data_IF_764984418535
#
_entry.id   IF_764984418535
#
_cell.length_a   1.000
_cell.length_b   1.000
_cell.length_c   1.000
_cell.angle_alpha   90.00
_cell.angle_beta   90.00
_cell.angle_gamma   90.00
#
_symmetry.space_group_name_H-M   'P 1'
#
loop_
_entity.id
_entity.type
_entity.pdbx_description
1 polymer ?
#
# COMPACT_ATOMS: atom_id res chain seq x y z
N UNK A 1 -59.43 24.52 15.29
CA UNK A 1 -57.92 24.53 15.67
C UNK A 1 -56.95 22.85 15.44
N UNK A 2 -56.75 23.26 13.92
CA UNK A 2 -55.72 21.38 13.83
C UNK A 2 -54.30 21.97 14.52
N UNK A 3 -54.06 20.94 15.35
CA UNK A 3 -52.59 20.61 16.31
C UNK A 3 -51.58 20.17 15.12
N UNK A 4 -50.90 21.13 14.33
CA UNK A 4 -49.99 20.84 13.80
C UNK A 4 -48.83 19.60 14.47
N UNK A 5 -48.65 18.55 14.45
CA UNK A 5 -47.53 17.77 14.54
C UNK A 5 -46.08 17.63 13.56
N UNK A 6 -45.34 18.40 14.38
CA UNK A 6 -44.39 18.39 13.82
C UNK A 6 -43.38 17.35 14.24
N UNK A 7 -42.95 16.46 13.55
CA UNK A 7 -42.36 14.96 13.20
C UNK A 7 -40.66 15.55 13.26
N UNK A 8 -39.75 16.00 14.37
CA UNK A 8 -38.64 15.92 13.78
C UNK A 8 -37.70 15.07 13.57
N UNK A 9 -37.51 14.15 12.41
CA UNK A 9 -36.50 13.47 12.32
C UNK A 9 -34.96 13.45 12.47
N UNK A 10 -34.94 13.20 13.52
CA UNK A 10 -33.57 12.69 14.05
C UNK A 10 -32.92 11.71 13.00
N UNK A 11 -31.80 12.51 12.33
CA UNK A 11 -30.94 11.91 11.15
C UNK A 11 -29.70 11.86 12.05
N UNK A 12 -29.53 10.10 12.76
CA UNK A 12 -28.04 9.41 13.10
C UNK A 12 -27.88 9.38 12.18
N UNK A 13 -26.29 10.34 12.30
CA UNK A 13 -24.72 10.24 11.20
C UNK A 13 -24.16 9.19 12.21
N UNK A 14 -24.58 7.61 11.41
CA UNK A 14 -23.62 6.16 12.18
C UNK A 14 -22.64 6.08 11.14
N UNK A 15 -21.90 7.14 10.37
CA UNK A 15 -20.89 6.55 9.60
C UNK A 15 -19.48 6.89 10.16
N UNK A 16 -19.15 6.95 11.19
CA UNK A 16 -17.69 7.39 11.67
C UNK A 16 -16.91 6.09 11.57
N UNK A 17 -17.70 4.70 12.75
CA UNK A 17 -17.22 3.79 12.89
C UNK A 17 -16.75 2.65 11.57
N UNK A 18 -17.57 2.37 10.91
CA UNK A 18 -17.37 2.00 9.30
C UNK A 18 -16.33 2.53 8.75
N UNK A 19 -15.94 3.61 8.58
CA UNK A 19 -15.56 4.09 7.57
C UNK A 19 -13.92 3.88 8.46
N UNK A 20 -13.70 4.42 9.39
CA UNK A 20 -12.55 3.69 9.99
C UNK A 20 -11.77 2.05 10.11
N UNK A 21 -12.92 1.37 10.21
CA UNK A 21 -12.87 -0.39 10.16
C UNK A 21 -12.68 -0.39 8.83
N UNK A 22 -13.13 0.19 7.59
CA UNK A 22 -12.46 -0.01 5.79
C UNK A 22 -11.38 0.23 6.18
N UNK A 23 -10.97 1.36 6.36
CA UNK A 23 -9.58 1.99 6.15
C UNK A 23 -8.61 1.10 6.80
N UNK A 24 -8.69 0.32 7.76
CA UNK A 24 -7.72 -0.72 8.19
C UNK A 24 -8.05 -1.74 7.55
N UNK A 25 -8.98 -2.31 7.19
CA UNK A 25 -9.16 -3.37 6.56
C UNK A 25 -8.35 -3.36 4.96
N UNK A 26 -8.13 -1.88 4.28
CA UNK A 26 -7.71 -1.52 2.95
C UNK A 26 -6.32 -1.71 2.96
N UNK A 27 -5.76 -0.91 4.29
CA UNK A 27 -4.38 -0.91 4.75
C UNK A 27 -3.77 -2.30 5.51
N UNK A 28 -4.46 -2.93 5.74
CA UNK A 28 -3.96 -4.58 5.81
C UNK A 28 -2.79 -4.40 4.67
N UNK A 29 -3.15 -4.90 3.87
CA UNK A 29 -2.30 -5.84 2.53
C UNK A 29 -1.06 -5.07 2.24
N UNK A 30 -1.37 -3.58 2.25
CA UNK A 30 0.04 -2.38 2.31
C UNK A 30 0.59 -2.55 3.25
N UNK A 31 0.29 -2.59 4.64
CA UNK A 31 1.19 -2.67 5.68
C UNK A 31 1.77 -4.67 5.86
N UNK A 32 1.12 -5.57 5.68
CA UNK A 32 1.56 -6.72 5.21
C UNK A 32 2.95 -6.90 3.96
N UNK A 33 2.76 -6.58 2.98
CA UNK A 33 3.35 -6.05 2.40
C UNK A 33 5.18 -5.01 2.25
N UNK A 34 5.26 -4.29 2.98
CA UNK A 34 6.09 -3.53 3.72
C UNK A 34 6.84 -3.94 4.90
N UNK A 35 6.01 -4.84 5.51
CA UNK A 35 6.35 -5.28 6.77
C UNK A 35 7.29 -6.64 6.70
N UNK A 36 6.68 -8.01 5.46
CA UNK A 36 7.38 -8.59 4.93
C UNK A 36 8.41 -7.89 4.27
N UNK A 37 8.78 -7.04 3.75
CA UNK A 37 9.90 -6.61 3.12
C UNK A 37 11.14 -6.05 4.07
N UNK A 38 10.55 -5.61 4.68
CA UNK A 38 11.04 -4.94 5.77
C UNK A 38 12.12 -6.37 6.62
N UNK A 39 11.39 -7.41 6.58
CA UNK A 39 11.54 -8.29 7.74
C UNK A 39 12.62 -9.61 6.77
N UNK A 40 12.36 -9.26 5.51
CA UNK A 40 12.95 -10.00 4.19
C UNK A 40 12.37 -11.68 4.27
N UNK A 41 10.87 -11.35 4.83
CA UNK A 41 9.66 -12.13 4.40
C UNK A 41 9.43 -12.37 3.34
N UNK A 42 9.57 -12.81 2.00
CA UNK A 42 9.40 -12.70 0.66
C UNK A 42 7.89 -13.40 0.49
N UNK A 43 7.59 -14.14 0.83
CA UNK A 43 6.53 -14.96 0.91
C UNK A 43 4.98 -13.71 1.61
N UNK A 44 5.21 -13.55 2.37
CA UNK A 44 4.30 -12.72 3.38
C UNK A 44 4.35 -11.74 2.06
N UNK A 45 5.14 -10.82 2.00
CA UNK A 45 5.00 -9.61 1.12
C UNK A 45 4.26 -9.97 -0.30
N UNK A 46 4.61 -10.94 -0.72
CA UNK A 46 4.15 -11.33 -1.76
C UNK A 46 2.61 -11.90 -1.54
N UNK A 47 1.91 -12.27 -0.57
CA UNK A 47 0.88 -12.92 -0.47
C UNK A 47 0.08 -11.75 -0.42
N UNK A 48 0.33 -10.11 0.03
CA UNK A 48 -0.34 -9.09 -0.44
C UNK A 48 -0.87 -8.44 -1.43
N UNK A 49 0.06 -9.27 -2.83
CA UNK A 49 -0.06 -8.48 -3.96
C UNK A 49 -1.49 -9.66 -4.87
N UNK A 50 -2.21 -9.42 -5.41
CA UNK A 50 -3.10 -9.99 -6.31
C UNK A 50 -2.11 -10.79 -7.12
N UNK A 51 -2.82 -11.57 -8.09
CA UNK A 51 -1.94 -12.59 -9.24
C UNK A 51 -1.87 -11.87 -9.94
N UNK A 52 -2.66 -10.74 -10.61
CA UNK A 52 -1.99 -9.49 -11.52
C UNK A 52 -1.97 -8.53 -11.27
N UNK A 53 -0.88 -7.95 -11.28
CA UNK A 53 -0.57 -6.62 -10.47
C UNK A 53 0.29 -5.79 -11.65
N UNK A 54 0.08 -4.67 -11.48
CA UNK A 54 1.13 -3.28 -11.95
C UNK A 54 1.97 -2.58 -11.19
N UNK A 55 3.17 -2.68 -11.70
CA UNK A 55 4.13 -2.02 -10.77
C UNK A 55 5.00 -0.83 -11.64
N UNK A 56 5.26 0.33 -10.86
CA UNK A 56 5.88 1.31 -11.58
C UNK A 56 6.49 1.80 -10.43
N UNK A 57 8.27 1.46 -10.71
CA UNK A 57 9.25 2.05 -9.38
C UNK A 57 10.19 2.65 -9.86
N UNK A 58 11.06 3.33 -8.96
CA UNK A 58 12.32 3.99 -9.55
C UNK A 58 13.84 2.66 -10.43
N UNK A 59 12.90 1.60 -9.83
CA UNK A 59 13.95 0.48 -9.61
C UNK A 59 14.15 0.09 -11.32
N UNK A 60 15.41 -0.26 -12.04
CA UNK A 60 15.14 -0.63 -13.27
C UNK A 60 14.46 -1.86 -13.16
N UNK A 61 13.33 -2.13 -14.63
CA UNK A 61 13.36 -1.60 -15.75
C UNK A 61 12.56 -0.51 -15.52
N UNK A 62 11.93 -0.03 -14.40
CA UNK A 62 10.70 0.85 -13.81
C UNK A 62 9.39 0.25 -13.80
N UNK A 63 8.95 -0.77 -14.80
CA UNK A 63 7.68 -1.44 -14.71
C UNK A 63 7.76 -2.66 -14.64
N UNK A 64 6.99 -3.05 -14.06
CA UNK A 64 6.18 -4.93 -14.34
C UNK A 64 4.95 -4.84 -14.17
N UNK A 65 4.32 -5.31 -15.02
CA UNK A 65 2.93 -6.15 -15.19
C UNK A 65 2.49 -7.46 -15.08
N UNK A 66 1.26 -7.94 -14.96
CA UNK A 66 0.68 -9.10 -15.43
C UNK A 66 0.74 -10.06 -14.04
N UNK A 67 0.56 -11.30 -14.49
CA UNK A 67 0.97 -12.58 -13.71
C UNK A 67 2.39 -12.51 -13.03
N UNK A 68 2.02 -12.35 -11.27
CA UNK A 68 3.68 -12.91 -10.92
C UNK A 68 4.86 -11.70 -10.92
N UNK A 69 4.04 -10.02 -11.17
CA UNK A 69 4.69 -9.69 -11.20
C UNK A 69 5.36 -8.73 -9.60
N UNK A 70 5.11 -8.99 -8.50
CA UNK A 70 5.40 -8.56 -7.34
C UNK A 70 6.43 -9.57 -7.65
N UNK A 71 6.42 -11.04 -7.50
CA UNK A 71 7.83 -11.95 -7.48
C UNK A 71 9.04 -11.43 -8.49
N UNK A 72 8.42 -10.92 -9.81
CA UNK A 72 9.83 -10.40 -10.37
C UNK A 72 10.03 -9.31 -9.87
N UNK A 73 9.59 -8.38 -9.59
CA UNK A 73 9.89 -7.01 -8.70
C UNK A 73 10.92 -7.51 -7.88
N UNK A 74 10.47 -8.49 -7.12
CA UNK A 74 11.55 -8.61 -5.46
C UNK A 74 12.72 -9.43 -6.26
N UNK A 75 12.80 -10.17 -7.05
CA UNK A 75 13.46 -10.49 -7.71
C UNK A 75 14.68 -10.22 -8.63
N UNK A 76 13.84 -9.24 -9.18
CA UNK A 76 15.00 -8.15 -9.56
C UNK A 76 15.48 -6.47 -8.49
N UNK A 77 14.99 -6.45 -7.51
CA UNK A 77 15.28 -5.68 -6.61
C UNK A 77 16.63 -6.29 -5.75
N UNK A 78 16.00 -7.72 -5.58
CA UNK A 78 17.31 -8.26 -4.81
C UNK A 78 18.78 -8.50 -5.28
N UNK A 79 18.47 -8.91 -6.89
CA UNK A 79 19.62 -8.75 -7.52
C UNK A 79 20.20 -6.99 -7.85
N UNK A 80 19.54 -6.35 -7.76
CA UNK A 80 19.72 -4.41 -7.92
C UNK A 80 20.73 -4.39 -6.56
N UNK A 81 19.47 -5.02 -5.24
CA UNK A 81 20.04 -4.60 -4.08
C UNK A 81 21.87 -4.88 -3.83
N UNK A 82 22.10 -5.99 -4.57
CA UNK A 82 23.34 -7.14 -4.23
C UNK A 82 24.56 -6.37 -5.29
N UNK A 83 24.06 -6.31 -6.41
CA UNK A 83 24.75 -5.50 -7.68
C UNK A 83 25.39 -4.10 -6.73
N UNK A 84 24.56 -3.18 -6.15
CA UNK A 84 24.61 -1.87 -5.66
C UNK A 84 25.41 -1.59 -4.20
N UNK A 85 25.24 -2.93 -3.81
CA UNK A 85 25.83 -3.22 -2.46
C UNK A 85 24.54 -2.74 -1.61
N UNK A 86 23.30 -2.31 -1.57
CA UNK A 86 22.49 -1.96 -0.58
C UNK A 86 22.62 -2.67 0.45
N UNK A 87 22.05 -2.96 1.44
CA UNK A 87 22.36 -3.77 2.95
C UNK A 87 21.00 -2.79 4.25
N UNK A 88 20.63 -3.24 4.96
CA UNK A 88 19.63 -2.63 6.37
C UNK A 88 18.89 -2.14 5.59
N UNK A 89 18.07 -2.26 4.13
CA UNK A 89 16.62 -1.45 3.92
C UNK A 89 15.32 -1.55 4.75
N UNK A 90 14.51 -0.36 4.99
CA UNK A 90 13.95 -0.43 6.07
C UNK A 90 13.03 0.57 5.23
N UNK A 91 11.58 0.43 4.93
CA UNK A 91 10.40 1.01 4.84
C UNK A 91 9.74 1.51 6.20
N UNK A 92 9.37 2.93 5.47
CA UNK A 92 8.29 3.69 7.11
C UNK A 92 7.17 4.03 6.49
N UNK A 93 5.87 3.89 6.60
CA UNK A 93 5.02 4.18 5.96
C UNK A 93 4.56 5.46 6.99
N UNK A 94 4.05 6.67 6.44
CA UNK A 94 3.53 7.50 7.59
C UNK A 94 2.20 7.04 7.92
N UNK A 95 1.03 8.29 7.89
CA UNK A 95 -0.60 8.48 8.14
C UNK A 95 -0.61 8.28 6.85
N UNK A 96 -1.95 7.42 6.26
CA UNK A 96 -2.04 7.67 4.40
C UNK A 96 -2.92 9.09 4.83
N UNK A 97 -2.52 9.94 3.69
CA UNK A 97 -3.24 11.11 3.36
C UNK A 97 -4.72 10.52 1.96
N UNK A 98 -4.63 9.92 1.90
CA UNK A 98 -6.18 9.31 1.22
C UNK A 98 -6.51 7.82 0.99
N UNK A 99 -7.61 7.65 1.37
CA UNK A 99 -8.26 6.12 1.20
C UNK A 99 -9.23 6.61 0.90
N UNK A 100 -9.63 6.15 -0.73
CA UNK A 100 -10.76 6.31 -1.12
C UNK A 100 -11.32 4.52 -1.69
N UNK A 101 -12.61 4.31 -0.95
CA UNK A 101 -13.20 3.02 -1.44
C UNK A 101 -14.04 2.77 -2.08
N UNK A 102 -14.67 2.24 -3.04
CA UNK A 102 -15.74 2.50 -4.44
C UNK A 102 -16.16 0.52 -4.39
N UNK A 103 -16.77 0.11 -3.74
CA UNK A 103 -17.35 -1.10 -3.94
C UNK A 103 -16.00 -1.90 -3.18
N UNK A 104 -15.66 -2.72 -4.56
CA UNK A 104 -14.43 -3.87 -4.18
C UNK A 104 -13.52 -2.93 -4.79
N UNK A 105 -13.27 -1.94 -5.22
CA UNK A 105 -12.31 -0.95 -5.04
C UNK A 105 -11.59 -0.11 -3.80
N UNK A 106 -10.20 -0.15 -4.11
CA UNK A 106 -9.94 1.16 -3.21
C UNK A 106 -8.57 1.81 -3.66
N UNK A 107 -8.00 2.68 -3.53
CA UNK A 107 -7.28 3.77 -4.27
C UNK A 107 -6.83 4.33 -2.59
N UNK A 108 -5.08 4.30 -2.15
CA UNK A 108 -4.83 4.34 -1.50
C UNK A 108 -3.27 5.45 -1.29
N UNK A 109 -3.30 6.43 -1.15
CA UNK A 109 -1.90 7.68 -0.71
C UNK A 109 -1.54 7.13 0.52
N UNK A 110 -0.02 7.20 0.73
CA UNK A 110 0.66 6.92 1.98
C UNK A 110 1.76 7.43 1.75
N UNK A 111 2.28 8.82 2.60
CA UNK A 111 3.57 9.00 2.47
C UNK A 111 4.75 7.96 3.02
N UNK A 112 5.37 7.62 2.39
CA UNK A 112 6.68 6.92 2.67
C UNK A 112 8.30 7.44 3.24
N UNK A 113 8.91 6.66 3.84
CA UNK A 113 10.64 6.93 3.61
C UNK A 113 10.91 5.47 3.84
N UNK A 114 12.65 5.27 2.61
CA UNK A 114 13.55 4.07 2.65
C UNK A 114 14.51 4.77 3.20
N UNK A 115 15.12 3.87 4.16
CA UNK A 115 16.43 3.93 5.26
C UNK A 115 17.06 2.73 4.27
N UNK A 116 18.39 2.88 4.04
CA UNK A 116 19.45 2.17 3.47
C UNK A 116 20.54 2.13 3.94
N UNK A 117 21.58 1.19 3.62
CA UNK A 117 22.93 1.22 3.54
C UNK A 117 23.59 1.20 1.69
N UNK A 118 23.96 1.48 1.40
CA UNK A 118 24.73 1.50 0.17
C UNK A 118 26.28 1.40 0.35
N UNK A 119 26.97 0.37 -0.05
CA UNK A 119 28.34 -0.02 0.23
C UNK A 119 28.56 0.05 1.83
N UNK A 120 28.04 0.35 2.30
CA UNK A 120 27.79 0.39 4.22
C UNK A 120 27.96 1.97 4.46
N UNK A 121 27.31 3.23 3.76
CA UNK A 121 27.41 4.13 3.98
C UNK A 121 25.71 4.20 4.15
N UNK A 122 25.06 4.99 5.16
CA UNK A 122 23.59 5.47 5.69
C UNK A 122 23.39 6.36 4.63
N UNK A 123 22.17 6.09 3.43
CA UNK A 123 21.01 6.84 2.77
C UNK A 123 19.79 6.60 3.53
N UNK A 124 18.79 7.83 2.84
CA UNK A 124 17.98 7.99 3.36
C UNK A 124 17.20 8.61 2.42
N UNK A 125 16.05 7.69 1.64
CA UNK A 125 14.71 8.34 1.01
C UNK A 125 13.87 8.70 2.20
N UNK A 126 13.70 10.37 1.82
CA UNK A 126 12.60 10.99 2.73
C UNK A 126 11.46 11.61 1.85
N UNK A 127 10.41 11.55 2.02
CA UNK A 127 8.79 12.54 1.22
C UNK A 127 8.72 11.26 0.01
N UNK A 128 9.25 10.51 0.04
CA UNK A 128 8.52 9.40 -1.21
C UNK A 128 6.88 9.09 -0.50
N UNK A 129 6.18 8.90 -1.74
CA UNK A 129 4.79 8.07 -1.59
C UNK A 129 4.53 7.07 -2.71
N UNK A 130 3.63 6.11 -1.52
CA UNK A 130 3.66 5.24 -2.22
C UNK A 130 2.00 5.12 -2.31
N UNK A 131 1.41 5.17 -3.70
CA UNK A 131 0.46 4.87 -4.10
C UNK A 131 -0.14 3.58 -4.20
N UNK A 132 -1.08 3.06 -4.35
CA UNK A 132 -1.35 1.68 -4.00
C UNK A 132 -3.22 1.52 -4.59
N UNK A 133 -3.45 0.78 -5.89
CA UNK A 133 -4.60 0.31 -6.12
C UNK A 133 -5.02 -1.24 -5.17
N UNK A 134 -6.03 -1.02 -5.07
CA UNK A 134 -6.26 -2.85 -4.21
C UNK A 134 -7.93 -3.02 -4.84
N UNK A 135 -7.85 -4.56 -4.63
CA UNK A 135 -9.42 -4.97 -4.76
C UNK A 135 -9.29 -6.04 -3.27
N UNK A 136 -11.02 -6.28 -3.67
CA UNK A 136 -11.25 -6.97 -2.78
C UNK A 136 -12.15 -8.25 -3.29
N UNK A 137 -11.52 -9.24 -2.86
CA UNK A 137 -11.89 -10.50 -3.55
C UNK A 137 -12.16 -11.60 -2.27
N UNK A 138 -12.71 -13.00 -2.88
CA UNK A 138 -13.13 -14.00 -1.55
C UNK A 138 -12.01 -14.08 -0.41
N UNK A 139 -10.55 -14.22 -0.53
CA UNK A 139 -9.92 -13.94 -0.12
C UNK A 139 -9.53 -12.33 1.13
N UNK A 140 -10.11 -11.62 0.85
CA UNK A 140 -10.16 -10.01 1.15
C UNK A 140 -9.47 -9.32 0.30
N UNK A 141 -9.01 -7.80 0.68
CA UNK A 141 -8.28 -6.99 0.11
C UNK A 141 -6.80 -7.77 -0.48
N UNK A 142 -6.44 -7.02 -1.99
CA UNK A 142 -4.70 -7.82 -2.37
C UNK A 142 -4.18 -6.28 -3.22
N UNK A 143 -3.21 -6.08 -3.33
CA UNK A 143 -2.58 -4.92 -4.32
C UNK A 143 -3.30 -5.36 -5.79
N UNK A 144 -3.37 -5.03 -6.54
CA UNK A 144 -3.26 -4.77 -7.61
C UNK A 144 -2.46 -4.36 -8.85
N UNK A 145 -2.38 -3.01 -8.39
CA UNK A 145 -1.08 -2.11 -8.50
C UNK A 145 -0.21 -1.47 -7.76
N UNK A 146 0.45 -0.90 -7.67
CA UNK A 146 1.02 0.08 -6.64
C UNK A 146 2.26 1.03 -7.70
N UNK A 147 2.96 1.79 -7.09
CA UNK A 147 3.79 2.73 -7.67
C UNK A 147 4.42 3.64 -6.29
N UNK A 148 5.94 3.56 -6.44
CA UNK A 148 6.90 4.13 -5.41
C UNK A 148 7.54 5.12 -6.07
N UNK A 149 6.98 6.68 -5.66
CA UNK A 149 7.25 7.75 -6.21
C UNK A 149 8.39 8.64 -5.73
N UNK A 150 9.39 8.48 -5.73
CA UNK A 150 10.77 9.25 -5.28
C UNK A 150 10.59 10.48 -5.50
N UNK A 151 10.91 10.97 -4.17
CA UNK A 151 11.12 12.39 -3.95
C UNK A 151 12.02 13.59 -4.59
#
# INVERSE_FOLDING_TARGET
>A
MPKVLVVLAAVILAAAPNALAQQKDVMAPVHQFVDGFNKGDTKSALAACADQTSIIDELPPHEWHGAGACGTWADDYDANAKKDGITDGVVTLGKPRHVDVTGDRAYVVVPASYKFKQKGKPVAEIGSMLTVALQKGPAGWRMTAWTWTKH
#
